data_IF_490895824095
#
_entry.id   IF_490895824095
#
_cell.length_a   1.000
_cell.length_b   1.000
_cell.length_c   1.000
_cell.angle_alpha   90.00
_cell.angle_beta   90.00
_cell.angle_gamma   90.00
#
_symmetry.space_group_name_H-M   'P 1'
#
loop_
_entity.id
_entity.type
_entity.pdbx_description
1 polymer ?
#
# COMPACT_ATOMS: atom_id res chain seq x y z
N UNK A 1 -33.62 -15.38 16.27
CA UNK A 1 -32.22 -14.63 16.12
C UNK A 1 -31.76 -15.06 17.11
N UNK A 2 -30.51 -16.25 16.62
CA UNK A 2 -29.50 -16.83 17.76
C UNK A 2 -28.51 -15.99 18.20
N UNK A 3 -28.60 -14.32 18.07
CA UNK A 3 -27.66 -13.92 19.03
C UNK A 3 -26.37 -13.10 18.58
N UNK A 4 -25.50 -12.35 18.95
CA UNK A 4 -24.16 -12.46 18.48
C UNK A 4 -23.15 -13.54 19.19
N UNK A 5 -22.38 -14.51 18.61
CA UNK A 5 -22.33 -15.45 19.41
C UNK A 5 -20.66 -14.80 19.43
N UNK A 6 -19.54 -14.47 18.81
CA UNK A 6 -18.32 -13.76 18.50
C UNK A 6 -18.68 -12.62 19.54
N UNK A 7 -17.95 -12.63 21.07
CA UNK A 7 -17.79 -11.38 21.41
C UNK A 7 -17.12 -10.17 20.77
N UNK A 8 -17.39 -8.90 21.09
CA UNK A 8 -16.20 -7.70 20.30
C UNK A 8 -15.36 -7.60 21.24
N UNK A 9 -14.81 -6.99 20.72
CA UNK A 9 -12.93 -6.45 21.61
C UNK A 9 -13.15 -4.88 22.08
N UNK A 10 -13.02 -4.63 23.45
CA UNK A 10 -13.21 -3.14 23.66
C UNK A 10 -12.13 -2.92 24.81
N UNK A 11 -11.47 -1.60 24.16
CA UNK A 11 -10.47 -1.16 25.63
C UNK A 11 -11.28 0.16 26.24
N UNK A 12 -10.74 0.24 27.87
CA UNK A 12 -11.18 1.58 28.65
C UNK A 12 -10.69 2.73 27.84
N UNK A 13 -11.26 3.71 27.66
CA UNK A 13 -10.68 5.14 27.24
C UNK A 13 -11.10 6.15 28.42
N UNK A 14 -10.08 6.34 29.13
CA UNK A 14 -9.92 7.26 30.63
C UNK A 14 -10.06 8.35 30.07
N UNK A 15 -9.54 8.95 28.80
CA UNK A 15 -9.67 10.50 28.72
C UNK A 15 -11.42 11.00 28.35
N UNK A 16 -12.00 9.81 28.08
CA UNK A 16 -13.77 10.11 27.70
C UNK A 16 -14.69 8.92 28.48
N UNK A 17 -14.16 8.60 29.17
CA UNK A 17 -14.67 7.79 30.44
C UNK A 17 -15.64 6.43 29.40
N UNK A 18 -15.41 6.40 28.26
CA UNK A 18 -16.03 5.24 27.67
C UNK A 18 -15.53 4.15 27.22
N UNK A 19 -16.00 2.81 26.61
CA UNK A 19 -14.94 2.11 26.42
C UNK A 19 -15.21 2.50 24.38
N UNK A 20 -13.77 2.14 24.06
CA UNK A 20 -13.88 2.06 22.51
C UNK A 20 -13.68 0.49 21.96
N UNK A 21 -14.19 0.33 20.98
CA UNK A 21 -14.09 -0.34 20.18
C UNK A 21 -13.08 -0.88 19.10
N UNK A 22 -11.81 -2.12 19.79
CA UNK A 22 -10.62 -2.51 19.09
C UNK A 22 -11.23 -2.94 17.72
N UNK A 23 -12.10 -4.45 17.77
CA UNK A 23 -12.22 -5.00 16.78
C UNK A 23 -13.84 -5.54 17.21
N UNK A 24 -14.79 -5.92 15.67
CA UNK A 24 -16.20 -5.95 15.90
C UNK A 24 -17.11 -4.98 15.61
N UNK A 25 -16.39 -4.04 14.89
CA UNK A 25 -17.60 -2.49 14.57
C UNK A 25 -18.90 -2.87 13.84
N UNK A 26 -18.61 -4.31 12.71
CA UNK A 26 -19.95 -4.59 12.19
C UNK A 26 -20.77 -5.29 12.88
N UNK A 27 -20.30 -6.34 13.67
CA UNK A 27 -20.93 -6.57 15.21
C UNK A 27 -21.99 -5.66 15.59
N UNK A 28 -21.00 -4.68 16.18
CA UNK A 28 -22.04 -3.91 16.83
C UNK A 28 -22.72 -3.13 16.06
N UNK A 29 -22.32 -2.60 15.11
CA UNK A 29 -23.53 -1.65 14.27
C UNK A 29 -24.69 -2.97 14.05
N UNK A 30 -24.67 -4.14 13.39
CA UNK A 30 -25.39 -5.14 13.49
C UNK A 30 -26.44 -5.46 14.39
N UNK A 31 -26.03 -5.34 15.81
CA UNK A 31 -26.36 -5.31 17.27
C UNK A 31 -27.63 -3.98 16.99
N UNK A 32 -27.01 -3.17 16.76
CA UNK A 32 -27.93 -1.62 17.43
C UNK A 32 -29.18 -1.35 15.90
N UNK A 33 -28.78 -2.24 15.05
CA UNK A 33 -29.82 -2.09 13.54
C UNK A 33 -30.73 -2.84 13.97
N UNK A 34 -30.32 -3.95 15.28
CA UNK A 34 -31.31 -5.30 15.43
C UNK A 34 -31.91 -4.84 16.54
N UNK A 35 -31.91 -3.71 17.07
CA UNK A 35 -32.37 -3.22 18.33
C UNK A 35 -31.86 -3.71 20.02
N UNK A 36 -31.03 -4.81 19.65
CA UNK A 36 -30.58 -5.36 20.98
C UNK A 36 -29.92 -4.15 22.03
N UNK A 37 -30.31 -4.37 22.93
CA UNK A 37 -29.80 -3.69 24.35
C UNK A 37 -28.50 -3.48 24.68
N UNK A 38 -27.65 -4.65 24.54
CA UNK A 38 -26.39 -5.27 24.87
C UNK A 38 -25.82 -6.27 23.53
N UNK A 39 -24.45 -6.47 23.88
CA UNK A 39 -23.84 -7.13 22.92
C UNK A 39 -22.56 -8.07 24.00
N UNK A 40 -21.99 -9.13 23.67
CA UNK A 40 -21.37 -9.39 24.36
C UNK A 40 -19.81 -8.86 24.09
N UNK A 41 -19.25 -8.44 25.10
CA UNK A 41 -17.87 -7.91 24.77
C UNK A 41 -16.74 -8.27 25.76
N UNK A 42 -15.34 -8.58 25.22
CA UNK A 42 -14.18 -8.29 26.37
C UNK A 42 -13.14 -7.74 26.59
N UNK A 43 -12.50 -6.90 27.55
CA UNK A 43 -11.78 -5.78 27.75
C UNK A 43 -10.61 -6.50 27.09
N UNK A 44 -9.85 -5.67 26.50
CA UNK A 44 -8.71 -6.14 25.98
C UNK A 44 -7.75 -4.22 25.85
N UNK A 45 -7.07 -4.03 27.00
CA UNK A 45 -6.66 -3.11 27.28
C UNK A 45 -5.06 -2.40 26.61
N UNK A 46 -4.80 -3.99 26.59
CA UNK A 46 -3.50 -3.45 25.84
C UNK A 46 -3.00 -3.37 24.10
N UNK A 47 -4.99 -3.58 24.10
CA UNK A 47 -4.80 -3.47 22.08
C UNK A 47 -4.34 -2.08 21.42
N UNK A 48 -2.83 -2.29 20.89
CA UNK A 48 -2.70 -1.27 20.52
C UNK A 48 -3.35 -0.74 18.99
N UNK A 49 -3.47 0.30 18.53
CA UNK A 49 -4.07 0.54 17.05
C UNK A 49 -2.98 0.00 15.27
N UNK A 50 -1.81 -0.41 16.12
CA UNK A 50 -1.12 -1.10 15.30
C UNK A 50 -1.47 -2.67 14.98
N UNK A 51 -2.08 -3.81 16.31
CA UNK A 51 -2.69 -4.47 16.09
C UNK A 51 -3.77 -5.03 15.20
N UNK A 52 -4.73 -3.85 15.17
CA UNK A 52 -5.85 -3.61 14.10
C UNK A 52 -5.13 -3.59 12.18
N UNK A 53 -4.60 -2.53 12.01
CA UNK A 53 -3.87 -2.58 10.64
C UNK A 53 -3.14 -4.19 11.03
N UNK A 54 -2.37 -5.07 11.20
CA UNK A 54 -1.77 -6.17 11.46
C UNK A 54 -3.00 -7.27 11.31
N UNK A 55 -3.90 -6.87 12.22
CA UNK A 55 -5.11 -8.12 11.51
C UNK A 55 -6.02 -7.65 10.24
N UNK A 56 -6.26 -6.28 10.08
CA UNK A 56 -6.70 -6.04 8.57
C UNK A 56 -5.58 -6.51 7.59
N UNK A 57 -4.49 -6.51 7.47
CA UNK A 57 -3.56 -6.75 6.75
C UNK A 57 -3.70 -8.16 6.37
N UNK A 58 -3.93 -9.22 7.15
CA UNK A 58 -4.19 -10.56 7.03
C UNK A 58 -5.23 -10.81 6.45
N UNK A 59 -6.66 -9.90 6.82
CA UNK A 59 -8.03 -10.42 5.63
C UNK A 59 -7.90 -9.50 4.77
N UNK A 60 -7.15 -9.17 4.56
CA UNK A 60 -6.98 -8.41 2.74
C UNK A 60 -7.88 -7.30 2.63
N UNK A 61 -8.25 -6.48 4.28
CA UNK A 61 -9.04 -5.62 3.92
C UNK A 61 -8.82 -4.12 3.69
N UNK A 62 -7.05 -3.72 3.93
CA UNK A 62 -6.55 -2.62 3.35
C UNK A 62 -6.11 -2.45 2.33
N UNK A 63 -6.27 -1.34 1.42
CA UNK A 63 -5.59 -0.51 0.34
C UNK A 63 -4.17 -1.07 0.00
N UNK A 64 -3.54 -0.88 -0.76
CA UNK A 64 -1.84 -0.52 -0.90
C UNK A 64 -1.73 1.05 0.19
N UNK A 65 -2.14 1.69 -0.61
CA UNK A 65 -2.35 2.82 0.05
C UNK A 65 -2.04 3.16 1.62
N UNK A 66 -3.34 2.39 2.24
CA UNK A 66 -3.31 2.49 3.51
C UNK A 66 -1.93 1.51 4.30
N UNK A 67 -1.68 0.52 3.71
CA UNK A 67 -0.40 -0.42 3.87
C UNK A 67 0.52 0.54 3.88
N UNK A 68 0.75 1.21 2.97
CA UNK A 68 2.06 2.53 2.72
C UNK A 68 2.37 3.15 3.87
N UNK A 69 1.07 3.82 4.09
CA UNK A 69 1.15 4.80 4.85
C UNK A 69 1.29 4.24 6.49
N UNK A 70 1.27 2.94 6.59
CA UNK A 70 1.68 2.38 8.07
C UNK A 70 2.91 1.98 7.94
N UNK A 71 3.62 1.43 7.03
CA UNK A 71 4.88 1.21 6.69
C UNK A 71 5.41 2.21 7.00
N UNK A 72 5.33 3.45 6.33
CA UNK A 72 5.88 4.70 6.52
C UNK A 72 5.65 5.41 8.40
N UNK A 73 4.74 5.18 8.82
CA UNK A 73 4.62 5.74 10.24
C UNK A 73 5.56 4.68 11.18
N UNK A 74 5.65 3.56 10.75
CA UNK A 74 6.13 2.54 11.66
C UNK A 74 8.45 2.81 11.05
N UNK A 75 8.31 2.98 9.69
CA UNK A 75 9.34 3.44 9.96
C UNK A 75 10.27 5.01 10.22
N UNK A 76 9.09 5.92 10.36
CA UNK A 76 9.29 6.82 11.15
C UNK A 76 9.62 6.89 12.58
N UNK A 77 9.06 5.65 12.88
CA UNK A 77 9.29 5.17 14.36
C UNK A 77 10.91 4.90 14.38
N UNK A 78 11.93 4.21 13.84
CA UNK A 78 12.87 4.09 13.37
C UNK A 78 13.27 2.38 13.06
N UNK A 79 11.70 1.72 13.34
CA UNK A 79 11.64 0.40 12.60
C UNK A 79 12.27 0.03 11.05
N UNK A 80 13.00 -0.97 11.01
CA UNK A 80 13.69 -1.32 9.54
C UNK A 80 12.44 -1.93 9.40
N UNK A 81 12.66 -2.19 7.95
CA UNK A 81 11.12 -3.13 7.25
C UNK A 81 12.04 -4.49 7.15
N UNK A 82 12.53 -5.17 7.96
CA UNK A 82 12.97 -6.66 8.11
C UNK A 82 11.89 -6.88 9.53
N UNK A 83 11.64 -5.79 10.28
CA UNK A 83 10.63 -6.15 12.04
C UNK A 83 9.70 -5.67 11.32
N UNK A 84 9.57 -4.82 10.17
CA UNK A 84 7.93 -4.43 9.96
C UNK A 84 7.64 -5.66 9.26
N UNK A 85 8.33 -6.55 8.23
CA UNK A 85 7.41 -7.57 7.56
C UNK A 85 7.71 -8.79 8.42
N UNK A 86 8.29 -8.96 9.91
CA UNK A 86 8.08 -9.84 10.64
C UNK A 86 6.65 -10.00 11.48
N UNK A 87 6.70 -8.53 11.90
CA UNK A 87 5.39 -8.22 12.85
C UNK A 87 4.00 -8.23 11.79
N UNK A 88 4.29 -7.69 10.20
CA UNK A 88 2.99 -8.16 9.37
C UNK A 88 2.77 -9.72 8.97
N UNK A 89 3.69 -10.47 9.59
CA UNK A 89 3.74 -11.91 8.44
C UNK A 89 4.17 -11.62 6.88
N UNK A 90 5.08 -10.61 6.43
CA UNK A 90 4.98 -10.35 5.18
C UNK A 90 6.54 -10.71 4.73
N UNK A 91 6.97 -10.97 3.03
CA UNK A 91 8.01 -10.73 2.88
C UNK A 91 8.89 -9.47 3.12
N UNK A 92 10.06 -9.55 3.49
CA UNK A 92 10.75 -7.78 3.42
C UNK A 92 9.90 -7.32 1.82
N UNK A 93 10.19 -8.36 1.04
CA UNK A 93 9.97 -7.75 -0.56
C UNK A 93 8.67 -6.98 -0.65
N UNK A 94 7.90 -7.29 0.28
CA UNK A 94 6.26 -6.82 0.06
C UNK A 94 6.50 -5.63 0.86
N UNK A 95 6.71 -5.60 2.10
CA UNK A 95 7.15 -4.50 2.24
C UNK A 95 7.61 -3.22 1.90
N UNK A 96 8.94 -3.64 1.13
CA UNK A 96 9.68 -2.50 0.09
C UNK A 96 8.77 -2.20 -0.71
N UNK A 97 8.12 -3.10 -1.36
CA UNK A 97 7.15 -2.36 -2.69
C UNK A 97 5.95 -1.45 -2.24
N UNK A 98 5.36 -2.01 -1.34
CA UNK A 98 4.72 -0.99 -0.51
C UNK A 98 5.09 0.56 0.08
N UNK A 99 6.24 0.23 0.82
CA UNK A 99 7.18 1.39 1.17
C UNK A 99 7.22 2.74 -0.13
N UNK A 100 7.28 1.69 -1.34
CA UNK A 100 8.20 2.79 -2.55
C UNK A 100 6.96 3.47 -3.02
N UNK A 101 5.75 3.43 -2.41
CA UNK A 101 4.50 3.85 -2.73
C UNK A 101 4.48 5.48 -2.27
N UNK A 102 5.33 5.39 -1.00
CA UNK A 102 5.42 6.73 -0.26
C UNK A 102 5.76 7.99 -1.00
N UNK A 103 6.86 7.55 -1.84
CA UNK A 103 8.02 8.08 -2.99
C UNK A 103 7.98 8.20 -4.00
N UNK A 104 6.24 8.24 -4.39
CA UNK A 104 6.22 8.17 -6.40
C UNK A 104 6.45 9.64 -7.12
N UNK A 105 7.17 10.02 -8.08
CA UNK A 105 7.32 10.90 -9.34
C UNK A 105 5.39 11.37 -9.42
N UNK A 106 5.29 12.43 -9.38
CA UNK A 106 4.27 13.23 -9.51
C UNK A 106 3.40 12.10 -10.68
N UNK A 107 3.62 12.09 -12.20
CA UNK A 107 2.66 11.60 -12.79
C UNK A 107 2.13 10.44 -12.27
N UNK A 108 3.06 9.42 -11.92
CA UNK A 108 2.83 8.08 -11.32
C UNK A 108 1.79 7.84 -10.13
N UNK A 109 2.41 9.21 -9.45
CA UNK A 109 1.48 9.69 -8.44
C UNK A 109 -0.26 9.92 -8.12
N UNK A 110 0.05 10.37 -9.46
CA UNK A 110 -1.59 10.90 -10.11
C UNK A 110 -2.47 9.73 -10.94
N UNK A 111 -1.59 9.07 -11.45
CA UNK A 111 -2.00 7.48 -12.03
C UNK A 111 -2.55 6.68 -10.91
N UNK A 112 -1.78 5.96 -9.93
CA UNK A 112 -1.94 5.74 -8.60
C UNK A 112 -3.25 6.25 -7.61
N UNK A 113 -2.99 7.41 -7.58
CA UNK A 113 -3.99 8.09 -6.77
C UNK A 113 -5.53 8.19 -7.54
N UNK A 114 -5.47 8.29 -8.84
CA UNK A 114 -6.71 8.40 -9.56
C UNK A 114 -7.58 7.15 -9.31
N UNK A 115 -6.70 5.75 -9.15
CA UNK A 115 -6.98 4.42 -9.06
C UNK A 115 -7.40 4.15 -10.58
N UNK A 116 -6.34 4.82 -11.54
CA UNK A 116 -6.17 4.44 -13.25
C UNK A 116 -5.52 3.31 -13.16
N UNK A 117 -4.29 3.18 -11.65
CA UNK A 117 -3.11 1.45 -11.88
C UNK A 117 -3.32 1.66 -10.74
N UNK A 118 -4.05 0.25 -9.95
CA UNK A 118 -3.45 -0.21 -8.38
C UNK A 118 -2.82 -1.26 -8.30
N UNK A 119 -2.25 -2.02 -9.57
CA UNK A 119 -1.17 -2.94 -9.70
C UNK A 119 0.24 -2.70 -9.60
N UNK A 120 0.57 -2.45 -8.21
CA UNK A 120 1.79 -2.64 -7.98
C UNK A 120 2.88 -2.79 -8.48
N UNK A 121 3.00 -4.18 -9.23
CA UNK A 121 3.89 -4.59 -10.05
C UNK A 121 4.33 -3.41 -11.26
N UNK A 122 2.79 -2.57 -12.20
CA UNK A 122 3.10 -1.83 -13.46
C UNK A 122 3.36 -0.32 -12.27
N UNK A 123 3.30 -0.46 -11.18
CA UNK A 123 3.92 1.02 -10.37
C UNK A 123 5.21 0.64 -10.25
N UNK A 124 5.59 -0.16 -9.86
CA UNK A 124 7.12 -0.47 -10.10
C UNK A 124 8.03 -0.28 -10.88
N UNK A 125 7.45 -1.09 -12.00
CA UNK A 125 7.82 -0.91 -13.08
C UNK A 125 8.33 0.33 -14.04
N UNK A 126 7.05 1.33 -13.97
CA UNK A 126 6.81 2.63 -13.66
C UNK A 126 7.92 3.65 -13.39
N UNK A 127 8.31 3.41 -12.08
CA UNK A 127 9.16 3.95 -11.24
C UNK A 127 10.75 3.74 -11.55
N UNK A 128 10.77 2.76 -12.11
CA UNK A 128 11.93 2.10 -12.85
C UNK A 128 12.25 2.85 -14.00
N UNK A 129 11.61 3.04 -15.12
CA UNK A 129 11.46 3.32 -16.02
C UNK A 129 11.87 5.08 -15.88
N UNK A 130 10.71 5.55 -14.86
CA UNK A 130 11.25 7.00 -14.76
C UNK A 130 12.33 7.34 -14.12
N UNK A 131 13.12 6.03 -13.31
CA UNK A 131 14.90 6.47 -12.61
C UNK A 131 15.78 6.53 -14.33
N UNK A 132 15.22 5.38 -15.10
CA UNK A 132 16.20 5.65 -16.48
C UNK A 132 16.20 6.45 -16.99
N UNK A 133 15.09 7.01 -17.23
CA UNK A 133 14.49 8.24 -18.52
C UNK A 133 13.03 8.61 -18.14
N UNK A 134 13.17 10.01 -17.38
CA UNK A 134 11.72 10.76 -16.69
C UNK A 134 11.16 11.18 -18.11
N UNK A 135 11.93 11.98 -18.41
CA UNK A 135 11.12 12.75 -19.86
C UNK A 135 10.22 11.14 -20.73
N UNK A 136 10.62 10.19 -21.27
CA UNK A 136 10.42 9.32 -22.02
C UNK A 136 9.11 8.79 -21.50
N UNK A 137 9.10 8.35 -20.31
CA UNK A 137 8.08 7.67 -19.08
C UNK A 137 7.10 8.55 -19.07
N UNK A 138 7.36 9.86 -18.38
CA UNK A 138 6.28 11.23 -18.37
C UNK A 138 5.23 11.23 -19.35
N UNK A 139 6.02 11.23 -20.88
CA UNK A 139 5.48 11.13 -22.00
C UNK A 139 4.29 10.35 -22.50
N UNK A 140 5.17 9.19 -21.67
CA UNK A 140 4.59 7.88 -22.43
C UNK A 140 3.02 7.55 -21.28
N UNK A 141 2.99 8.19 -19.85
CA UNK A 141 2.26 7.99 -19.01
C UNK A 141 1.13 8.87 -19.56
N UNK A 142 1.14 10.38 -19.82
CA UNK A 142 0.81 10.78 -20.72
C UNK A 142 -0.60 10.60 -21.92
N UNK A 143 0.26 9.84 -23.01
CA UNK A 143 -0.43 9.55 -23.97
C UNK A 143 -1.10 8.18 -23.84
N UNK A 144 -1.33 7.51 -22.26
CA UNK A 144 -1.95 6.30 -22.34
C UNK A 144 -2.96 6.89 -21.12
N UNK A 145 -2.74 7.85 -20.01
CA UNK A 145 -3.52 8.01 -18.99
C UNK A 145 -5.36 7.76 -19.17
N UNK A 146 -5.67 7.89 -20.30
CA UNK A 146 -7.06 7.10 -20.47
C UNK A 146 -7.11 5.42 -21.11
N UNK A 147 -6.06 5.01 -21.37
CA UNK A 147 -6.14 3.34 -21.43
C UNK A 147 -5.84 2.91 -20.20
N UNK A 148 -6.29 1.81 -19.98
CA UNK A 148 -5.90 0.18 -19.51
C UNK A 148 -4.71 0.17 -19.48
N UNK A 149 -3.42 0.68 -18.29
CA UNK A 149 -2.18 0.27 -18.47
C UNK A 149 -2.14 -1.21 -18.30
N UNK A 150 -1.35 -2.07 -19.22
CA UNK A 150 -1.29 -3.58 -18.62
C UNK A 150 0.48 -3.53 -17.93
N UNK A 151 0.33 -4.87 -17.77
CA UNK A 151 2.27 -5.44 -17.51
C UNK A 151 2.54 -5.34 -18.63
N UNK A 152 1.83 -5.66 -19.66
CA UNK A 152 2.83 -6.05 -20.82
C UNK A 152 3.28 -4.58 -21.46
N UNK A 153 1.84 -3.85 -21.58
CA UNK A 153 2.05 -2.20 -21.85
C UNK A 153 3.66 -1.52 -21.48
N UNK A 154 3.71 -1.79 -19.99
CA UNK A 154 4.42 -1.40 -18.91
C UNK A 154 6.39 -1.82 -19.21
N UNK A 155 5.72 -3.23 -19.74
CA UNK A 155 7.16 -4.40 -19.66
C UNK A 155 7.98 -3.41 -21.02
N UNK A 156 6.70 -3.07 -22.33
CA UNK A 156 7.35 -2.62 -23.50
C UNK A 156 8.47 -0.89 -23.40
N UNK A 157 7.53 -0.52 -22.36
CA UNK A 157 7.95 0.87 -22.35
C UNK A 157 9.55 0.92 -21.69
N UNK A 158 9.56 -0.11 -20.77
CA UNK A 158 11.19 -0.34 -20.10
C UNK A 158 11.79 -1.19 -21.38
N UNK A 159 11.82 -2.13 -21.92
CA UNK A 159 12.50 -2.41 -23.02
C UNK A 159 12.68 -1.42 -23.77
N UNK A 160 11.91 -0.67 -24.07
CA UNK A 160 12.12 0.40 -25.15
C UNK A 160 13.68 1.71 -24.43
N UNK A 161 13.40 2.07 -23.41
CA UNK A 161 14.03 2.76 -22.63
C UNK A 161 15.41 2.31 -22.22
N UNK A 162 15.52 0.47 -22.46
CA UNK A 162 16.88 -0.07 -21.95
C UNK A 162 17.38 -0.28 -23.43
N UNK A 163 16.64 -0.27 -24.21
CA UNK A 163 17.04 -0.29 -25.67
C UNK A 163 17.79 0.74 -26.45
N UNK A 164 17.30 2.13 -25.97
CA UNK A 164 17.91 3.19 -26.13
C UNK A 164 18.95 3.37 -25.40
N UNK A 165 19.24 3.27 -24.08
CA UNK A 165 20.03 2.96 -23.24
C UNK A 165 21.58 2.97 -23.92
N UNK A 166 20.95 1.38 -24.57
CA UNK A 166 22.37 0.87 -24.95
C UNK A 166 22.54 1.38 -26.11
N UNK A 167 21.62 2.02 -26.95
CA UNK A 167 22.80 2.25 -28.81
C UNK A 167 23.15 3.86 -27.87
N UNK A 168 23.07 4.42 -27.21
CA UNK A 168 23.58 5.61 -26.75
C UNK A 168 24.77 5.44 -25.75
N UNK A 169 25.39 4.48 -25.46
CA UNK A 169 26.20 4.24 -24.68
C UNK A 169 27.08 3.29 -25.80
N UNK A 170 26.91 3.01 -26.66
CA UNK A 170 27.71 2.31 -28.11
C UNK A 170 27.74 3.49 -29.07
N UNK A 171 27.15 4.47 -29.23
CA UNK A 171 27.32 6.05 -29.75
C UNK A 171 28.71 6.31 -28.77
N UNK A 172 28.31 6.49 -27.49
CA UNK A 172 29.47 7.23 -26.84
C UNK A 172 30.56 6.64 -26.78
N UNK A 173 31.02 5.41 -27.20
CA UNK A 173 32.09 4.79 -27.29
C UNK A 173 32.97 4.82 -28.32
N UNK A 174 31.86 5.14 -29.75
CA UNK A 174 32.49 5.17 -30.92
C UNK A 174 33.31 6.93 -30.75
N UNK A 175 33.12 7.96 -30.60
CA UNK A 175 33.56 8.94 -30.20
C UNK A 175 35.19 9.30 -29.59
N UNK A 176 35.12 8.36 -28.48
CA UNK A 176 36.11 8.08 -27.39
C UNK A 176 37.69 7.09 -27.84
N UNK A 177 37.37 6.95 -29.40
CA UNK A 177 39.06 6.43 -29.64
C UNK A 177 39.73 7.72 -30.99
N UNK A 178 40.03 8.62 -29.75
CA UNK A 178 41.13 9.90 -30.98
C UNK A 178 42.33 10.11 -29.91
#
# INVERSE_FOLDING_TARGET
SRGVKTPISVRFNEKIGRYTINHGHRRFRASKIAGKSSIPAYIDNDYIDDDQVIENVHRENLTAREIADYIGRQLAKGKTQTTIAQELSKSVSWVSLHAKLLNLPDSIADLFHSGKCTDLYIIHLLVVCYKADPITTHDWINNNKEQVISRRSAQILKDFIEYNKSKNIERASDYTIT
#
